data_IF_990921411717
#
_entry.id   IF_990921411717
#
_cell.length_a   1.000
_cell.length_b   1.000
_cell.length_c   1.000
_cell.angle_alpha   90.00
_cell.angle_beta   90.00
_cell.angle_gamma   90.00
#
_symmetry.space_group_name_H-M   'P 1'
#
loop_
_entity.id
_entity.type
_entity.pdbx_description
1 polymer ?
#
# COMPACT_ATOMS: atom_id res chain seq x y z
N UNK A 1 -12.26 -15.71 41.17
CA UNK A 1 -12.91 -16.83 39.76
C UNK A 1 -13.11 -15.69 38.90
N UNK A 2 -13.87 -15.09 38.72
CA UNK A 2 -14.75 -14.18 37.57
C UNK A 2 -13.59 -13.63 36.79
N UNK A 3 -12.19 -13.59 36.86
CA UNK A 3 -11.20 -12.76 36.09
C UNK A 3 -11.14 -13.84 35.43
N UNK A 4 -10.45 -15.32 35.92
CA UNK A 4 -9.88 -16.21 35.77
C UNK A 4 -10.88 -16.97 34.14
N UNK A 5 -12.03 -17.10 34.79
CA UNK A 5 -12.86 -17.75 33.67
C UNK A 5 -13.25 -16.98 32.65
N UNK A 6 -13.12 -15.26 32.35
CA UNK A 6 -13.16 -14.81 31.34
C UNK A 6 -11.92 -14.44 30.65
N UNK A 7 -10.94 -14.87 30.93
CA UNK A 7 -9.56 -14.95 30.24
C UNK A 7 -9.42 -16.55 29.57
N UNK A 8 -10.07 -17.50 30.15
CA UNK A 8 -9.59 -18.97 29.38
C UNK A 8 -11.14 -18.89 28.21
N UNK A 9 -12.13 -17.80 28.40
CA UNK A 9 -13.23 -18.05 27.01
C UNK A 9 -12.25 -16.98 26.14
N UNK A 10 -11.78 -16.03 26.31
CA UNK A 10 -10.72 -15.20 25.15
C UNK A 10 -10.08 -16.29 24.82
N UNK A 11 -9.03 -17.17 25.13
CA UNK A 11 -8.39 -18.17 24.45
C UNK A 11 -9.41 -19.06 23.87
N UNK A 12 -10.08 -19.59 23.87
CA UNK A 12 -10.83 -20.55 23.58
C UNK A 12 -11.49 -19.98 21.54
N UNK A 13 -11.62 -18.58 22.53
CA UNK A 13 -12.44 -17.59 21.06
C UNK A 13 -11.46 -17.76 20.11
N UNK A 14 -9.97 -17.10 20.54
CA UNK A 14 -8.56 -16.70 19.84
C UNK A 14 -8.53 -18.46 18.59
N UNK A 15 -8.23 -19.57 19.47
CA UNK A 15 -7.92 -20.36 18.67
C UNK A 15 -9.20 -20.79 17.47
N UNK A 16 -10.66 -20.88 17.52
CA UNK A 16 -11.66 -21.07 16.81
C UNK A 16 -11.29 -19.85 15.71
N UNK A 17 -10.55 -18.92 16.01
CA UNK A 17 -10.80 -17.39 14.90
C UNK A 17 -9.41 -18.38 14.01
N UNK A 18 -8.74 -18.83 14.76
CA UNK A 18 -6.78 -19.08 14.16
C UNK A 18 -7.36 -20.46 13.17
N UNK A 19 -8.13 -21.27 13.89
CA UNK A 19 -8.69 -22.39 12.86
C UNK A 19 -9.37 -22.53 11.85
N UNK A 20 -10.14 -21.42 12.24
CA UNK A 20 -11.27 -20.80 11.02
C UNK A 20 -10.44 -20.21 9.51
N UNK A 21 -9.20 -19.46 10.42
CA UNK A 21 -8.27 -18.90 9.18
C UNK A 21 -7.54 -19.70 8.54
N UNK A 22 -6.90 -20.55 9.05
CA UNK A 22 -6.20 -22.12 8.29
C UNK A 22 -7.36 -22.89 7.66
N UNK A 23 -8.42 -22.93 8.00
CA UNK A 23 -9.53 -23.15 6.70
C UNK A 23 -9.30 -22.53 5.61
N UNK A 24 -9.53 -21.68 5.91
CA UNK A 24 -10.08 -20.10 4.75
C UNK A 24 -8.75 -19.93 3.92
N UNK A 25 -7.64 -20.01 4.62
CA UNK A 25 -6.03 -19.77 3.78
C UNK A 25 -6.17 -21.37 3.08
N UNK A 26 -6.30 -22.65 2.85
CA UNK A 26 -6.55 -23.47 2.45
C UNK A 26 -7.16 -23.72 1.67
N UNK A 27 -8.52 -22.94 1.47
CA UNK A 27 -9.79 -23.24 0.40
C UNK A 27 -8.83 -22.44 -0.71
N UNK A 28 -8.31 -20.81 -0.03
CA UNK A 28 -7.88 -20.21 -1.00
C UNK A 28 -6.38 -20.64 -2.01
N UNK A 29 -5.81 -21.58 -1.18
CA UNK A 29 -4.31 -22.00 -2.32
C UNK A 29 -5.13 -23.04 -3.08
N UNK A 30 -5.71 -23.79 -2.43
CA UNK A 30 -6.74 -24.78 -3.36
C UNK A 30 -7.42 -24.34 -4.93
N UNK A 31 -8.05 -22.89 -4.43
CA UNK A 31 -8.79 -22.42 -5.55
C UNK A 31 -7.98 -21.60 -6.53
N UNK A 32 -6.82 -21.02 -5.84
CA UNK A 32 -5.32 -20.76 -6.81
C UNK A 32 -4.97 -21.47 -8.14
N UNK A 33 -4.94 -22.95 -7.06
CA UNK A 33 -4.61 -23.62 -7.71
C UNK A 33 -5.31 -24.10 -9.16
N UNK A 34 -6.55 -24.34 -8.93
CA UNK A 34 -7.44 -24.78 -9.80
C UNK A 34 -7.45 -23.41 -10.85
N UNK A 35 -7.85 -21.96 -10.24
CA UNK A 35 -7.93 -20.88 -11.40
C UNK A 35 -6.76 -21.13 -12.18
N UNK A 36 -5.08 -20.94 -11.86
CA UNK A 36 -3.79 -21.50 -12.62
C UNK A 36 -3.87 -22.80 -13.35
N UNK A 37 -4.31 -23.07 -13.35
CA UNK A 37 -5.06 -25.02 -14.24
C UNK A 37 -6.09 -24.43 -14.94
N UNK A 38 -6.69 -23.63 -15.04
CA UNK A 38 -8.12 -23.13 -15.79
C UNK A 38 -7.82 -22.07 -16.96
N UNK A 39 -6.80 -21.40 -16.27
CA UNK A 39 -6.08 -20.26 -16.72
C UNK A 39 -5.03 -20.63 -18.10
N UNK A 40 -4.47 -21.93 -17.41
CA UNK A 40 -3.03 -22.67 -18.73
C UNK A 40 -3.72 -23.28 -19.48
N UNK A 41 -5.13 -23.84 -19.18
CA UNK A 41 -5.72 -24.92 -19.90
C UNK A 41 -6.37 -23.97 -21.04
N UNK A 42 -6.84 -22.40 -20.80
CA UNK A 42 -7.60 -21.68 -21.45
C UNK A 42 -6.73 -21.19 -22.35
N UNK A 43 -5.47 -20.75 -22.14
CA UNK A 43 -4.43 -20.48 -23.08
C UNK A 43 -4.16 -21.44 -24.32
N UNK A 44 -3.78 -23.21 -23.54
CA UNK A 44 -3.20 -23.59 -24.56
C UNK A 44 -4.69 -23.98 -25.40
N UNK A 45 -6.02 -24.16 -25.43
CA UNK A 45 -7.09 -24.39 -25.94
C UNK A 45 -7.30 -23.09 -27.02
N UNK A 46 -6.67 -21.92 -26.96
CA UNK A 46 -6.34 -20.54 -27.96
C UNK A 46 -4.97 -20.98 -28.69
N UNK A 47 -3.83 -21.32 -27.95
CA UNK A 47 -3.09 -21.63 -29.19
C UNK A 47 -3.28 -22.67 -30.22
N UNK A 48 -4.13 -24.03 -29.58
CA UNK A 48 -4.42 -25.18 -30.22
C UNK A 48 -5.51 -24.45 -31.20
N UNK A 49 -5.70 -23.90 -31.34
CA UNK A 49 -7.43 -23.08 -31.60
C UNK A 49 -6.70 -22.16 -32.85
N UNK A 50 -5.43 -21.36 -32.60
CA UNK A 50 -4.88 -20.53 -33.85
C UNK A 50 -4.08 -21.16 -34.87
N UNK A 51 -3.50 -22.28 -34.36
CA UNK A 51 -2.98 -23.66 -34.93
C UNK A 51 -3.40 -24.13 -36.22
N UNK A 52 -4.60 -24.19 -35.55
CA UNK A 52 -6.16 -25.14 -36.51
C UNK A 52 -6.26 -24.23 -37.17
N UNK A 53 -6.89 -23.16 -36.99
CA UNK A 53 -7.23 -21.88 -37.97
C UNK A 53 -6.27 -21.79 -39.33
N UNK A 54 -4.74 -21.54 -38.40
CA UNK A 54 -4.25 -21.12 -39.44
C UNK A 54 -3.48 -22.02 -40.50
N UNK A 55 -3.64 -23.17 -40.20
CA UNK A 55 -3.35 -23.84 -41.31
C UNK A 55 -4.30 -24.40 -42.47
N UNK A 56 -5.55 -23.81 -42.08
CA UNK A 56 -6.63 -23.72 -43.09
C UNK A 56 -6.43 -22.44 -43.61
N UNK A 57 -5.82 -21.35 -43.62
CA UNK A 57 -5.62 -20.07 -44.51
C UNK A 57 -4.44 -19.56 -45.01
N UNK A 58 -3.26 -20.51 -45.08
CA UNK A 58 -1.93 -20.77 -45.69
C UNK A 58 -1.89 -21.38 -46.92
N UNK A 59 -2.00 -20.72 -48.13
CA UNK A 59 -1.88 -21.22 -49.48
C UNK A 59 -0.46 -21.50 -49.60
N UNK A 60 -0.02 -22.20 -50.45
CA UNK A 60 1.08 -22.81 -51.25
C UNK A 60 1.99 -21.53 -52.00
N UNK A 61 2.85 -21.03 -51.62
CA UNK A 61 3.74 -20.33 -52.76
C UNK A 61 3.14 -19.52 -53.71
N UNK A 62 3.84 -18.77 -53.80
CA UNK A 62 4.31 -18.21 -55.11
C UNK A 62 5.40 -16.67 -54.51
N UNK A 63 6.32 -16.49 -55.62
CA UNK A 63 7.57 -15.58 -55.80
C UNK A 63 6.70 -13.75 -55.62
N UNK A 64 8.12 -13.43 -55.27
CA UNK A 64 8.47 -12.12 -55.65
C UNK A 64 7.52 -11.28 -56.23
N UNK A 65 7.44 -9.62 -55.52
CA UNK A 65 7.61 -8.39 -56.22
C UNK A 65 8.15 -7.08 -54.80
N UNK A 66 9.40 -6.37 -55.69
CA UNK A 66 9.85 -5.07 -54.70
C UNK A 66 9.38 -4.54 -55.06
N UNK A 67 9.19 -3.76 -53.72
CA UNK A 67 8.38 -2.54 -53.93
C UNK A 67 9.42 -1.23 -53.55
N UNK A 68 9.65 -0.38 -54.23
CA UNK A 68 10.56 0.87 -53.79
C UNK A 68 9.89 1.69 -53.05
N UNK A 69 10.47 2.01 -51.71
CA UNK A 69 9.90 3.06 -50.89
C UNK A 69 10.44 4.28 -51.02
N UNK A 70 9.85 5.07 -51.58
CA UNK A 70 9.88 6.97 -52.56
C UNK A 70 10.11 7.27 -50.94
N UNK A 71 10.91 7.83 -50.36
CA UNK A 71 11.17 8.90 -49.09
C UNK A 71 10.60 10.05 -49.94
N UNK A 72 10.38 11.31 -49.81
CA UNK A 72 9.64 12.53 -49.76
C UNK A 72 9.12 13.33 -48.50
N UNK A 73 10.63 13.76 -47.91
CA UNK A 73 10.20 14.99 -46.85
C UNK A 73 9.36 15.74 -47.44
N UNK A 74 8.40 16.81 -46.70
CA UNK A 74 8.41 18.24 -46.87
C UNK A 74 9.11 18.93 -45.84
N UNK A 75 9.69 20.08 -46.22
CA UNK A 75 10.36 20.96 -45.58
C UNK A 75 9.79 21.70 -45.01
N UNK A 76 10.61 22.92 -44.10
CA UNK A 76 10.88 23.91 -43.30
C UNK A 76 9.82 24.63 -43.24
N UNK A 77 8.75 24.24 -42.04
CA UNK A 77 7.55 25.62 -41.47
C UNK A 77 8.54 26.46 -40.40
N UNK A 78 8.85 27.64 -40.59
CA UNK A 78 9.26 29.07 -40.06
C UNK A 78 8.55 28.81 -38.54
N UNK A 79 9.38 28.86 -37.29
CA UNK A 79 8.77 29.30 -36.03
C UNK A 79 8.41 30.53 -36.06
N UNK A 80 7.31 31.15 -36.08
CA UNK A 80 6.46 32.18 -35.11
C UNK A 80 6.33 31.76 -33.51
N UNK A 81 7.60 32.79 -33.07
CA UNK A 81 7.47 33.35 -31.47
C UNK A 81 6.18 33.91 -31.40
N UNK A 82 4.88 33.72 -31.23
CA UNK A 82 4.00 34.09 -30.41
C UNK A 82 3.57 34.03 -28.96
N UNK A 83 3.38 34.53 -28.56
CA UNK A 83 2.87 35.41 -27.58
C UNK A 83 2.93 34.50 -25.69
N UNK A 84 2.98 34.94 -24.98
CA UNK A 84 2.59 34.74 -23.55
C UNK A 84 1.66 33.81 -23.18
N UNK A 85 2.00 32.39 -22.78
CA UNK A 85 0.75 31.21 -22.41
C UNK A 85 0.10 31.53 -21.68
N UNK A 86 -1.16 31.94 -21.82
CA UNK A 86 -2.44 32.08 -21.02
C UNK A 86 -2.23 30.69 -19.88
N UNK A 87 -2.46 30.92 -18.77
CA UNK A 87 -2.62 29.68 -17.87
C UNK A 87 -3.57 29.13 -18.44
N UNK A 88 -3.49 27.90 -18.22
CA UNK A 88 -4.78 27.19 -19.05
C UNK A 88 -6.20 27.44 -17.80
N UNK A 89 -6.76 27.18 -18.37
CA UNK A 89 -8.32 28.15 -17.90
C UNK A 89 -8.48 26.77 -16.40
N UNK A 90 -8.62 26.97 -15.80
CA UNK A 90 -9.27 25.93 -14.33
C UNK A 90 -10.32 25.32 -14.82
N UNK A 91 -11.39 25.89 -15.87
CA UNK A 91 -12.78 25.11 -16.03
C UNK A 91 -12.31 23.95 -16.66
N UNK A 92 -11.12 23.07 -17.47
CA UNK A 92 -10.99 21.90 -18.15
C UNK A 92 -11.34 20.75 -17.30
N UNK A 93 -11.06 20.63 -16.24
CA UNK A 93 -11.25 19.43 -15.18
C UNK A 93 -12.05 19.90 -14.05
N UNK A 94 -12.83 20.62 -13.73
CA UNK A 94 -13.66 21.15 -12.83
C UNK A 94 -14.71 19.88 -12.47
N UNK A 95 -14.98 19.03 -12.93
CA UNK A 95 -15.95 18.20 -12.62
C UNK A 95 -15.10 16.80 -12.07
N UNK A 96 -13.87 16.99 -12.17
CA UNK A 96 -13.29 15.37 -11.52
C UNK A 96 -13.31 15.95 -10.16
N UNK A 97 -12.97 14.74 -10.17
CA UNK A 97 -13.39 14.26 -7.90
C UNK A 97 -12.10 14.79 -7.40
N UNK A 98 -12.07 15.75 -6.40
CA UNK A 98 -11.02 16.18 -5.90
C UNK A 98 -10.45 17.36 -6.30
N UNK A 99 -10.80 17.80 -7.44
CA UNK A 99 -10.02 18.74 -8.15
C UNK A 99 -9.76 20.20 -7.40
N UNK A 100 -11.55 20.73 -6.78
CA UNK A 100 -11.13 21.86 -6.26
C UNK A 100 -10.59 21.59 -5.01
N UNK A 101 -10.59 20.74 -3.96
CA UNK A 101 -9.50 20.63 -2.36
C UNK A 101 -7.79 20.77 -3.33
N UNK A 102 -7.42 19.91 -4.63
CA UNK A 102 -6.23 19.93 -5.40
C UNK A 102 -5.89 21.58 -5.55
N UNK A 103 -6.75 22.77 -5.87
CA UNK A 103 -6.56 23.90 -6.64
C UNK A 103 -6.33 24.74 -4.99
N UNK A 104 -7.09 24.38 -4.44
CA UNK A 104 -6.72 25.22 -2.86
C UNK A 104 -5.74 24.83 -2.35
N UNK A 105 -4.81 23.88 -2.59
CA UNK A 105 -3.71 23.52 -2.31
C UNK A 105 -2.32 23.98 -2.87
N UNK A 106 -3.04 24.93 -4.40
CA UNK A 106 -2.20 25.08 -5.36
C UNK A 106 -0.90 26.28 -4.67
N UNK A 107 -1.57 27.07 -3.36
CA UNK A 107 -0.54 27.86 -2.73
C UNK A 107 0.63 27.60 -1.89
N UNK A 108 0.42 26.02 -1.82
CA UNK A 108 1.29 24.82 -0.78
C UNK A 108 2.49 25.19 -1.73
N UNK A 109 1.96 24.67 -3.17
CA UNK A 109 3.06 23.71 -4.11
C UNK A 109 2.40 24.19 -5.67
N UNK A 110 2.73 24.96 -6.11
CA UNK A 110 2.77 25.17 -8.02
C UNK A 110 2.46 23.89 -8.68
N UNK A 111 3.56 22.84 -8.34
CA UNK A 111 3.25 22.08 -9.07
C UNK A 111 2.19 21.10 -9.01
N UNK A 112 1.17 21.31 -7.65
CA UNK A 112 0.06 21.06 -8.25
C UNK A 112 -0.99 21.43 -9.43
N UNK A 113 -0.39 22.55 -10.07
CA UNK A 113 -1.42 22.69 -10.75
C UNK A 113 -1.22 21.53 -12.85
N UNK A 114 0.24 21.17 -12.66
CA UNK A 114 0.57 19.60 -13.66
C UNK A 114 -0.04 18.42 -13.29
N UNK A 115 -0.60 18.38 -12.00
CA UNK A 115 -1.83 17.44 -11.84
C UNK A 115 -3.04 17.48 -11.77
N UNK A 116 -3.49 18.88 -11.75
CA UNK A 116 -4.79 19.35 -11.64
C UNK A 116 -5.13 19.46 -13.87
N UNK A 117 -4.19 19.92 -14.33
CA UNK A 117 -3.94 19.96 -15.94
C UNK A 117 -4.44 18.28 -16.15
N UNK A 118 -3.73 17.43 -16.28
CA UNK A 118 -4.14 15.63 -16.33
C UNK A 118 -4.98 14.88 -15.19
N UNK A 119 -5.97 15.51 -14.53
CA UNK A 119 -6.43 14.95 -13.70
C UNK A 119 -7.92 14.19 -13.88
N UNK A 120 -7.94 14.24 -15.12
CA UNK A 120 -8.79 13.29 -15.83
C UNK A 120 -8.09 11.89 -16.14
N UNK A 121 -6.94 12.06 -16.38
CA UNK A 121 -6.05 10.71 -16.22
C UNK A 121 -5.96 9.99 -15.42
N UNK A 122 -6.11 10.73 -13.99
CA UNK A 122 -5.13 9.80 -13.07
C UNK A 122 -6.67 9.18 -12.36
N UNK A 123 -5.98 7.90 -11.72
CA UNK A 123 -6.69 7.12 -11.17
C UNK A 123 -7.81 7.98 -9.33
N UNK A 124 -8.83 7.96 -9.27
CA UNK A 124 -9.92 8.59 -8.01
C UNK A 124 -9.16 8.38 -6.98
N UNK A 125 -8.48 7.54 -6.23
CA UNK A 125 -7.70 7.38 -5.42
C UNK A 125 -6.63 8.18 -5.17
N UNK A 126 -5.62 8.03 -6.19
CA UNK A 126 -4.85 8.83 -6.24
C UNK A 126 -4.48 10.54 -6.57
N UNK A 127 -5.95 11.14 -7.06
CA UNK A 127 -5.86 12.47 -6.25
C UNK A 127 -6.61 12.48 -5.09
N UNK A 128 -7.09 11.72 -4.80
CA UNK A 128 -7.88 11.83 -3.47
C UNK A 128 -6.47 11.71 -2.26
N UNK A 129 -5.56 10.65 -2.37
CA UNK A 129 -4.85 10.94 -1.85
C UNK A 129 -4.10 11.75 -1.82
N UNK A 130 -3.59 12.52 -2.93
CA UNK A 130 -3.11 13.60 -2.93
C UNK A 130 -4.08 14.48 -2.25
N UNK A 131 -5.25 15.33 -2.19
CA UNK A 131 -6.17 16.11 -2.24
C UNK A 131 -6.06 16.15 -0.24
N UNK A 132 -5.54 14.81 0.46
CA UNK A 132 -5.42 14.57 2.03
C UNK A 132 -3.94 14.61 2.22
N UNK A 133 -3.31 14.90 1.66
CA UNK A 133 -1.82 14.83 2.03
C UNK A 133 -0.67 15.24 0.62
N UNK A 134 -0.52 16.63 1.05
CA UNK A 134 0.65 16.79 0.09
C UNK A 134 1.79 16.56 0.17
N UNK A 135 2.26 15.61 1.28
CA UNK A 135 3.45 14.63 1.12
C UNK A 135 3.67 14.14 -0.02
N UNK A 136 2.47 13.57 -0.48
CA UNK A 136 2.64 12.65 -1.45
C UNK A 136 2.74 13.31 -3.08
N UNK A 137 2.90 14.62 -3.36
CA UNK A 137 2.80 14.99 -4.63
C UNK A 137 4.02 14.84 -5.38
N UNK A 138 5.06 14.23 -4.92
CA UNK A 138 5.87 13.73 -6.01
C UNK A 138 5.88 12.11 -6.32
N UNK A 139 5.09 11.82 -5.80
CA UNK A 139 4.63 10.13 -5.80
C UNK A 139 3.54 9.98 -7.00
N UNK A 140 2.90 11.52 -6.44
CA UNK A 140 1.73 11.69 -8.01
C UNK A 140 2.24 12.05 -9.11
N UNK A 141 3.30 12.93 -8.99
CA UNK A 141 3.81 13.70 -10.51
C UNK A 141 4.66 12.26 -10.97
N UNK A 142 4.92 11.56 -10.32
CA UNK A 142 5.72 10.19 -10.93
C UNK A 142 4.81 9.24 -11.46
N UNK A 143 4.02 9.08 -11.30
CA UNK A 143 2.95 8.27 -11.05
C UNK A 143 2.49 7.47 -12.44
N UNK A 144 2.66 8.23 -14.23
CA UNK A 144 2.90 7.71 -15.20
C UNK A 144 3.72 7.05 -15.32
N UNK A 145 5.32 7.65 -14.77
CA UNK A 145 6.50 7.10 -15.32
C UNK A 145 6.59 5.70 -14.67
N UNK A 146 6.12 5.69 -13.33
CA UNK A 146 6.47 4.55 -12.40
C UNK A 146 5.42 3.48 -12.17
N UNK A 147 4.42 3.84 -12.48
CA UNK A 147 3.31 2.83 -12.16
C UNK A 147 3.53 1.53 -12.24
N UNK A 148 4.45 1.07 -13.29
CA UNK A 148 4.34 -0.35 -14.10
C UNK A 148 6.04 -0.65 -13.39
N UNK A 149 7.15 0.37 -13.27
CA UNK A 149 7.69 -0.12 -12.42
C UNK A 149 7.99 -1.56 -11.34
N UNK A 150 8.98 -2.45 -11.82
CA UNK A 150 9.06 -3.43 -10.43
C UNK A 150 9.25 -2.60 -9.24
N UNK A 151 8.43 -2.79 -7.76
CA UNK A 151 8.76 -3.25 -6.59
C UNK A 151 9.84 -3.44 -6.40
N UNK A 152 10.68 -2.53 -5.67
CA UNK A 152 11.91 -3.26 -5.16
C UNK A 152 12.16 -3.95 -4.27
N UNK A 153 12.78 -5.22 -3.57
CA UNK A 153 12.62 -6.37 -3.02
C UNK A 153 13.46 -5.95 -1.47
N UNK A 154 13.92 -4.75 -1.32
CA UNK A 154 14.40 -4.68 -0.38
C UNK A 154 14.25 -2.96 0.33
N UNK A 155 14.20 -2.70 1.52
CA UNK A 155 14.12 -1.48 2.07
C UNK A 155 15.39 -0.85 1.88
N UNK A 156 16.42 -1.34 1.83
CA UNK A 156 17.93 -0.43 1.12
C UNK A 156 18.83 -1.24 2.64
N UNK A 157 18.78 0.03 3.26
CA UNK A 157 19.67 -0.58 4.57
C UNK A 157 19.37 -0.81 5.69
N UNK A 158 19.75 -2.06 5.79
CA UNK A 158 19.64 -2.56 7.53
C UNK A 158 18.85 -1.59 8.31
N UNK A 159 17.96 -1.40 9.22
CA UNK A 159 18.00 -0.85 10.80
C UNK A 159 18.84 -1.87 11.46
N UNK A 160 19.12 -0.86 12.24
CA UNK A 160 19.45 -0.87 13.67
C UNK A 160 18.84 -1.88 14.99
N UNK A 161 19.12 -3.21 14.66
CA UNK A 161 18.03 -4.12 15.27
C UNK A 161 17.24 -3.54 16.34
N UNK A 162 16.23 -3.33 16.70
CA UNK A 162 15.11 -2.95 17.76
C UNK A 162 15.11 -1.48 17.70
N UNK A 163 15.76 -0.65 16.02
CA UNK A 163 15.02 0.49 16.23
C UNK A 163 14.37 0.59 14.98
N UNK A 164 12.57 1.14 15.07
CA UNK A 164 11.99 0.78 14.33
C UNK A 164 11.74 2.09 13.15
N UNK A 165 12.26 1.26 11.90
CA UNK A 165 12.63 2.54 10.81
C UNK A 165 11.08 2.95 10.12
N UNK A 166 11.09 4.36 10.03
CA UNK A 166 9.96 5.30 9.05
C UNK A 166 9.77 4.58 7.94
N UNK A 167 9.12 3.58 7.85
CA UNK A 167 8.40 3.36 6.19
C UNK A 167 7.06 4.12 5.74
N UNK A 168 7.19 5.06 4.61
CA UNK A 168 6.63 5.29 4.08
C UNK A 168 5.61 4.55 3.10
N UNK A 169 3.80 4.14 2.86
CA UNK A 169 3.55 3.39 2.28
C UNK A 169 3.30 3.94 0.80
N UNK A 170 3.78 5.69 0.81
CA UNK A 170 3.82 5.39 -0.65
C UNK A 170 5.33 6.09 -1.01
N UNK A 171 6.04 5.30 -0.91
CA UNK A 171 7.59 5.66 -1.12
C UNK A 171 7.50 4.94 -2.60
N UNK A 172 8.22 5.59 -3.33
CA UNK A 172 7.97 4.81 -4.83
C UNK A 172 8.63 3.47 -5.20
N UNK A 173 9.60 3.24 -4.13
CA UNK A 173 10.06 1.44 -4.25
C UNK A 173 9.40 0.68 -4.49
N UNK A 174 7.86 0.71 -3.56
CA UNK A 174 6.80 -0.19 -3.13
C UNK A 174 5.62 0.59 -3.43
N UNK A 175 5.15 1.87 -3.58
CA UNK A 175 4.09 2.50 -3.50
C UNK A 175 3.06 2.15 -4.82
N UNK A 176 3.72 1.89 -5.79
CA UNK A 176 2.79 1.82 -6.82
C UNK A 176 2.73 0.09 -7.10
N UNK A 177 3.04 -0.77 -6.29
CA UNK A 177 2.58 -1.46 -6.06
C UNK A 177 1.13 -2.42 -5.57
N UNK A 178 0.70 -2.90 -6.40
CA UNK A 178 -0.52 -3.71 -6.38
C UNK A 178 -1.26 -4.33 -5.17
N UNK A 179 -1.91 -3.75 -4.48
CA UNK A 179 -2.71 -4.36 -3.57
C UNK A 179 -4.50 -4.54 -3.54
N UNK A 180 -4.60 -5.27 -3.35
CA UNK A 180 -6.06 -5.67 -4.01
C UNK A 180 -6.29 -4.99 -5.30
N UNK A 181 -7.50 -4.57 -5.78
CA UNK A 181 -8.05 -3.56 -7.05
C UNK A 181 -7.35 -2.17 -6.63
N UNK A 182 -6.18 -2.00 -5.49
CA UNK A 182 -5.75 -0.15 -5.14
C UNK A 182 -3.87 -0.32 -5.52
N UNK A 183 -3.49 0.07 -4.80
CA UNK A 183 -1.61 0.00 -4.26
C UNK A 183 -1.49 0.33 -2.93
N UNK A 184 -0.41 -0.21 -2.84
CA UNK A 184 0.09 0.02 -1.77
C UNK A 184 0.27 1.50 -0.68
N UNK A 185 0.30 2.62 -1.64
CA UNK A 185 0.42 4.22 -1.51
C UNK A 185 -0.87 4.49 -0.89
N UNK A 186 -2.29 3.83 -1.30
CA UNK A 186 -3.54 4.00 -0.88
C UNK A 186 -3.81 3.68 -0.09
N UNK A 187 -4.12 1.68 0.25
CA UNK A 187 -4.30 1.10 0.91
C UNK A 187 -3.40 -0.20 2.12
N UNK A 188 -2.02 0.59 2.02
CA UNK A 188 -1.05 -0.71 2.55
C UNK A 188 -0.53 -0.01 3.76
N UNK A 189 -1.07 0.98 4.67
CA UNK A 189 -1.12 1.20 5.89
C UNK A 189 -0.56 0.18 6.69
N UNK A 190 -1.40 -1.42 6.94
CA UNK A 190 -1.54 -2.27 7.85
C UNK A 190 0.26 -2.83 7.48
N UNK A 191 -0.03 -3.27 5.87
CA UNK A 191 1.22 -4.13 5.33
C UNK A 191 2.49 -3.39 5.90
N UNK A 192 2.60 -1.88 5.74
CA UNK A 192 3.56 -1.00 6.31
C UNK A 192 4.28 -0.99 7.66
N UNK A 193 2.69 -1.00 8.14
CA UNK A 193 3.64 -1.24 9.82
C UNK A 193 4.31 -2.40 10.00
N UNK A 194 3.57 -3.48 9.34
CA UNK A 194 4.03 -4.63 9.78
C UNK A 194 5.43 -5.07 9.40
N UNK A 195 5.71 -4.26 8.09
CA UNK A 195 7.11 -4.10 7.42
C UNK A 195 8.59 -3.20 8.51
N UNK A 196 7.29 -1.97 9.02
CA UNK A 196 8.44 -1.40 9.89
C UNK A 196 8.68 -2.02 11.08
N UNK A 197 7.95 -3.04 11.63
CA UNK A 197 8.44 -3.50 13.10
C UNK A 197 8.94 -4.88 12.75
N UNK A 198 8.70 -5.48 11.83
CA UNK A 198 9.26 -6.74 11.34
C UNK A 198 10.53 -6.66 11.13
N UNK A 199 11.33 -5.87 9.81
CA UNK A 199 12.60 -5.18 9.95
C UNK A 199 13.06 -4.74 10.74
N UNK A 200 12.36 -3.99 11.91
CA UNK A 200 12.96 -3.51 12.71
C UNK A 200 13.44 -4.49 14.12
N UNK A 201 12.43 -5.08 14.20
CA UNK A 201 12.89 -6.23 14.79
C UNK A 201 13.76 -7.35 14.52
N UNK A 202 13.60 -7.61 13.87
CA UNK A 202 14.68 -8.97 12.61
C UNK A 202 15.69 -8.28 12.02
N UNK A 203 16.25 -7.06 11.93
CA UNK A 203 17.33 -6.52 11.19
C UNK A 203 17.02 -6.53 9.34
N UNK A 204 16.32 -7.42 9.12
CA UNK A 204 15.57 -7.92 7.50
C UNK A 204 15.67 -6.60 6.58
N UNK A 205 15.98 -6.98 5.56
CA UNK A 205 15.62 -5.87 4.42
C UNK A 205 14.76 -6.23 3.25
N UNK A 206 14.50 -7.60 3.51
CA UNK A 206 13.66 -7.98 2.56
C UNK A 206 12.45 -8.09 2.94
N UNK A 207 11.55 -7.39 3.90
CA UNK A 207 10.45 -7.31 4.61
C UNK A 207 10.54 -5.92 4.19
N UNK A 208 9.78 -5.34 2.96
CA UNK A 208 9.23 -4.16 2.57
C UNK A 208 7.78 -4.05 2.59
N UNK A 209 7.31 -3.25 2.56
CA UNK A 209 5.45 -2.91 2.98
C UNK A 209 5.00 -3.26 1.39
N UNK A 210 5.37 -3.83 0.36
CA UNK A 210 4.93 -4.43 -0.72
C UNK A 210 4.70 -5.85 -0.80
N UNK A 211 6.19 -6.51 0.11
CA UNK A 211 6.50 -7.96 0.36
C UNK A 211 5.37 -8.72 0.85
N UNK A 212 4.77 -7.09 2.40
CA UNK A 212 3.71 -7.84 3.60
C UNK A 212 2.40 -7.98 2.50
N UNK A 213 2.26 -6.71 1.81
CA UNK A 213 0.95 -6.18 1.35
C UNK A 213 0.54 -7.48 -0.39
N UNK A 214 1.30 -8.04 -0.59
CA UNK A 214 1.72 -8.80 -1.67
C UNK A 214 1.27 -10.62 -1.13
N UNK A 215 1.75 -10.32 0.30
CA UNK A 215 1.40 -11.61 1.21
C UNK A 215 0.16 -11.45 2.04
N UNK A 216 -0.18 -10.22 2.33
CA UNK A 216 -1.49 -10.14 2.99
C UNK A 216 -2.73 -10.76 2.17
N UNK A 217 -2.37 -10.25 0.74
CA UNK A 217 -3.35 -10.31 -0.37
C UNK A 217 -3.63 -12.10 -0.78
N UNK A 218 -2.65 -12.56 -1.02
CA UNK A 218 -2.46 -13.70 -1.22
C UNK A 218 -2.81 -14.74 0.02
N UNK A 219 -3.18 -14.48 1.37
CA UNK A 219 -3.36 -15.28 2.46
C UNK A 219 -4.65 -14.67 2.67
N UNK A 220 -5.31 -13.53 2.30
CA UNK A 220 -6.76 -14.00 2.70
C UNK A 220 -6.67 -12.54 3.98
N UNK A 221 -5.50 -11.83 4.09
CA UNK A 221 -5.77 -10.62 4.92
C UNK A 221 -6.60 -9.27 4.60
N UNK A 222 -6.34 -9.08 3.18
CA UNK A 222 -7.12 -7.97 2.47
C UNK A 222 -8.63 -8.37 2.92
N UNK A 223 -9.26 -7.62 3.44
CA UNK A 223 -11.13 -7.79 2.75
C UNK A 223 -11.44 -7.39 1.33
N UNK A 224 -12.99 -7.59 1.40
CA UNK A 224 -13.66 -6.92 0.31
C UNK A 224 -13.47 -5.85 -0.05
N UNK A 225 -13.59 -4.99 1.03
CA UNK A 225 -13.88 -3.67 1.15
C UNK A 225 -12.18 -2.90 0.98
N UNK A 226 -11.47 -3.70 0.94
CA UNK A 226 -10.26 -3.15 0.94
C UNK A 226 -9.23 -2.59 1.51
N UNK A 227 -9.64 -3.30 2.76
CA UNK A 227 -8.73 -3.15 4.14
C UNK A 227 -8.38 -4.36 4.69
N UNK A 228 -7.13 -3.83 5.73
CA UNK A 228 -6.31 -4.78 5.94
C UNK A 228 -7.03 -5.19 6.97
N UNK A 229 -7.61 -6.88 7.26
CA UNK A 229 -7.95 -7.35 8.36
C UNK A 229 -6.52 -7.63 9.47
N UNK A 230 -7.26 -7.33 11.17
CA UNK A 230 -6.56 -7.19 12.01
C UNK A 230 -6.03 -8.92 12.01
N UNK A 231 -6.66 -9.90 11.65
CA UNK A 231 -5.74 -10.98 11.67
C UNK A 231 -4.50 -11.19 11.06
N UNK A 232 -4.21 -10.06 10.23
CA UNK A 232 -2.68 -10.13 9.72
C UNK A 232 -1.85 -9.25 10.85
N UNK A 233 -2.28 -8.40 11.56
CA UNK A 233 -1.55 -8.15 13.10
C UNK A 233 -1.23 -8.85 14.00
N UNK A 234 -2.49 -10.09 13.84
CA UNK A 234 -2.06 -11.47 15.39
C UNK A 234 -1.17 -12.14 14.01
N UNK A 235 -2.13 -12.85 13.26
CA UNK A 235 -1.36 -13.82 12.71
C UNK A 235 -0.42 -13.81 11.38
N UNK A 236 -1.10 -12.94 10.64
CA UNK A 236 -0.14 -13.05 9.47
C UNK A 236 1.17 -12.51 9.90
N UNK A 237 1.64 -11.41 10.61
CA UNK A 237 3.12 -11.03 11.12
C UNK A 237 4.08 -12.15 11.60
N UNK A 238 3.93 -13.31 12.21
CA UNK A 238 4.63 -14.48 12.14
C UNK A 238 5.06 -14.66 10.64
N UNK A 239 4.95 -14.65 9.68
CA UNK A 239 5.47 -15.27 8.35
C UNK A 239 6.81 -13.99 8.35
N UNK A 240 6.66 -12.78 9.29
CA UNK A 240 8.22 -12.09 8.93
C UNK A 240 8.40 -11.99 9.96
N UNK A 241 8.75 -12.66 11.03
CA UNK A 241 9.74 -13.45 12.18
C UNK A 241 9.20 -12.88 12.95
N UNK A 242 8.29 -11.98 13.42
CA UNK A 242 7.62 -11.42 14.73
C UNK A 242 6.17 -12.00 14.92
N UNK A 243 5.27 -12.01 16.56
CA UNK A 243 4.48 -12.19 17.20
C UNK A 243 3.34 -11.07 17.62
N UNK A 244 2.19 -11.07 17.22
CA UNK A 244 1.52 -9.31 17.59
C UNK A 244 0.40 -10.35 18.47
N UNK A 245 0.76 -9.58 19.94
CA UNK A 245 -0.51 -10.00 20.85
C UNK A 245 -1.14 -8.56 21.39
N UNK A 246 -2.53 -8.68 21.35
CA UNK A 246 -3.34 -7.63 21.63
C UNK A 246 -2.54 -6.88 22.51
N UNK A 247 -3.11 -5.58 23.05
CA UNK A 247 -2.77 -4.78 23.98
C UNK A 247 -3.99 -3.87 24.48
N UNK A 248 -4.64 -4.13 26.14
CA UNK A 248 -4.96 -3.21 26.23
C UNK A 248 -4.71 -1.44 26.31
N UNK A 249 -6.38 -0.52 26.04
CA UNK A 249 -6.08 0.78 26.23
C UNK A 249 -5.31 1.32 27.69
N UNK A 250 -3.95 1.53 28.02
CA UNK A 250 -4.23 2.09 29.45
C UNK A 250 -2.43 2.40 28.78
N UNK A 251 -2.41 3.93 29.63
CA UNK A 251 -0.94 3.96 29.26
C UNK A 251 0.38 3.80 30.38
N UNK A 252 -0.03 3.54 31.02
CA UNK A 252 1.39 2.74 31.96
C UNK A 252 1.84 1.42 30.99
N UNK A 253 0.54 0.88 30.61
CA UNK A 253 0.91 -0.78 30.25
C UNK A 253 1.63 -0.50 28.38
N UNK A 254 1.33 0.52 27.96
CA UNK A 254 1.72 1.11 26.41
C UNK A 254 3.07 1.44 26.77
N UNK A 255 3.84 2.85 27.84
CA UNK A 255 4.77 2.92 27.94
C UNK A 255 5.71 1.42 28.06
N UNK A 256 5.08 0.80 29.50
CA UNK A 256 6.41 -0.44 29.63
C UNK A 256 6.38 -1.08 28.77
N UNK A 257 5.57 -1.36 27.69
CA UNK A 257 5.77 -2.26 26.85
C UNK A 257 6.91 -1.46 26.00
N UNK A 258 6.75 -0.36 25.37
CA UNK A 258 7.48 0.38 24.73
C UNK A 258 9.05 0.77 25.30
N UNK A 259 8.74 0.71 26.99
CA UNK A 259 10.24 0.44 27.14
C UNK A 259 11.33 -0.68 27.37
N UNK A 260 10.54 -1.83 27.11
CA UNK A 260 11.47 -3.44 26.81
C UNK A 260 11.93 -3.23 25.57
N UNK A 261 11.05 -2.17 24.47
CA UNK A 261 11.93 -2.81 22.78
C UNK A 261 10.77 -3.08 22.59
N UNK A 262 9.24 -3.08 22.73
CA UNK A 262 8.00 -3.89 22.16
C UNK A 262 7.39 -2.72 21.29
N UNK A 263 7.73 -2.70 20.00
CA UNK A 263 7.33 -1.45 19.55
C UNK A 263 5.09 -2.27 19.61
N UNK A 264 3.96 -0.97 19.01
CA UNK A 264 2.80 -1.28 19.27
C UNK A 264 2.36 -0.31 17.85
N UNK A 265 1.43 -1.52 17.20
CA UNK A 265 0.69 -1.32 16.16
C UNK A 265 -0.44 -0.69 16.89
N UNK A 266 -0.99 0.21 16.11
CA UNK A 266 -2.54 0.74 16.84
C UNK A 266 -3.28 1.25 15.39
N UNK A 267 -4.85 0.80 15.32
CA UNK A 267 -5.82 0.73 14.54
C UNK A 267 -6.14 1.53 14.79
N UNK A 268 -6.33 2.81 13.85
CA UNK A 268 -6.54 3.84 14.32
C UNK A 268 -8.43 4.41 14.06
N UNK A 269 -9.23 4.89 14.52
CA UNK A 269 -10.35 5.45 13.80
C UNK A 269 -9.95 7.07 13.93
N UNK A 270 -11.24 7.27 13.53
CA UNK A 270 -11.35 9.35 12.97
C UNK A 270 -11.05 9.97 13.73
N UNK A 271 -9.62 11.05 13.35
CA UNK A 271 -9.15 12.01 14.01
C UNK A 271 -7.98 12.82 13.59
N UNK A 272 -7.35 12.62 14.26
CA UNK A 272 -5.77 13.24 13.76
C UNK A 272 -4.96 12.59 12.46
N UNK A 273 -5.24 11.35 12.49
CA UNK A 273 -4.29 10.49 11.22
C UNK A 273 -5.57 10.01 10.14
N UNK A 274 -6.90 9.95 10.26
CA UNK A 274 -7.52 9.54 9.19
C UNK A 274 -9.52 10.32 9.82
N UNK A 275 -9.75 9.91 8.45
CA UNK A 275 -11.49 10.56 8.42
C UNK A 275 -12.04 8.98 8.75
N UNK A 276 -11.45 7.86 8.27
CA UNK A 276 -12.35 6.84 8.51
C UNK A 276 -11.32 5.32 9.18
N UNK A 277 -10.68 5.15 9.26
CA UNK A 277 -9.60 3.97 9.44
C UNK A 277 -8.15 3.98 8.85
N UNK A 278 -6.85 3.49 9.86
CA UNK A 278 -5.56 3.61 9.61
C UNK A 278 -5.03 3.13 10.48
N UNK A 279 -3.19 2.63 10.09
CA UNK A 279 -2.44 2.01 11.11
C UNK A 279 -1.38 3.25 10.99
N UNK A 280 -0.95 2.86 12.69
CA UNK A 280 0.22 3.89 12.88
C UNK A 280 1.08 2.81 14.03
N UNK A 281 2.36 3.17 14.15
CA UNK A 281 3.42 2.22 15.10
C UNK A 281 3.81 3.56 15.80
N UNK A 282 3.51 2.95 17.52
CA UNK A 282 4.02 3.55 18.64
C UNK A 282 5.45 2.93 19.30
N UNK A 283 6.38 3.82 18.70
CA UNK A 283 7.99 3.41 18.45
C UNK A 283 8.61 3.72 19.82
N UNK A 284 8.45 4.58 20.69
CA UNK A 284 9.17 5.05 21.91
C UNK A 284 8.00 5.47 22.89
N UNK A 285 8.36 5.71 23.68
CA UNK A 285 7.33 6.44 24.80
C UNK A 285 8.55 7.29 26.01
N UNK A 286 8.55 8.67 25.90
CA UNK A 286 9.70 9.41 26.70
C UNK A 286 8.69 11.00 26.90
N UNK A 287 9.24 11.37 28.45
CA UNK A 287 8.61 12.54 29.16
C UNK A 287 7.07 12.30 29.24
N UNK A 288 5.88 11.58 29.14
CA UNK A 288 4.63 11.63 28.66
C UNK A 288 4.14 11.79 27.51
N UNK A 289 5.34 11.30 26.54
CA UNK A 289 4.81 11.02 24.90
C UNK A 289 5.35 10.12 24.06
N UNK A 290 4.49 9.66 23.17
CA UNK A 290 4.87 8.69 22.72
C UNK A 290 5.49 9.03 21.19
N UNK A 291 6.01 8.47 20.46
CA UNK A 291 6.80 8.48 19.48
C UNK A 291 6.32 7.51 18.48
N UNK A 292 5.64 8.13 17.34
CA UNK A 292 5.04 7.75 16.14
C UNK A 292 5.43 7.50 14.87
N UNK A 293 5.51 6.30 14.38
CA UNK A 293 5.51 5.96 12.99
C UNK A 293 4.22 5.82 12.07
N UNK A 294 4.06 6.96 11.20
CA UNK A 294 2.52 7.16 10.55
C UNK A 294 3.08 6.89 8.71
N UNK A 295 2.76 5.38 8.79
CA UNK A 295 3.11 5.36 7.34
C UNK A 295 2.66 5.92 6.06
N UNK A 296 1.96 6.94 6.46
CA UNK A 296 1.22 7.96 5.39
C UNK A 296 1.65 9.52 5.37
N UNK A 297 2.49 9.78 6.76
CA UNK A 297 3.20 10.84 7.11
C UNK A 297 4.13 11.17 7.80
N UNK A 298 5.37 11.67 7.33
CA UNK A 298 6.53 12.76 7.91
C UNK A 298 6.30 13.10 9.25
N UNK A 299 5.21 14.19 8.73
CA UNK A 299 5.07 15.21 9.48
C UNK A 299 4.27 14.87 11.05
N UNK A 300 3.30 14.24 10.62
CA UNK A 300 3.18 13.02 11.65
C UNK A 300 4.09 12.33 13.04
N UNK A 301 4.72 11.77 11.57
CA UNK A 301 5.92 10.87 12.63
C UNK A 301 6.84 11.66 13.09
N UNK A 302 7.47 13.02 12.87
CA UNK A 302 7.67 14.03 13.61
C UNK A 302 7.17 14.87 14.70
N UNK A 303 6.21 14.73 14.63
CA UNK A 303 5.18 14.75 15.80
C UNK A 303 5.53 14.26 17.62
N UNK A 304 5.62 14.24 18.62
CA UNK A 304 5.22 13.45 19.53
C UNK A 304 4.31 13.61 20.14
N UNK A 305 3.52 12.62 20.87
CA UNK A 305 1.69 12.71 20.91
C UNK A 305 1.47 12.02 22.56
N UNK A 306 0.55 12.98 22.96
CA UNK A 306 0.00 12.44 24.53
C UNK A 306 -0.84 11.79 24.20
N UNK A 307 -1.15 10.93 25.29
CA UNK A 307 -2.31 10.05 25.91
C UNK A 307 -3.23 10.84 25.53
N UNK A 308 -3.47 11.11 26.00
CA UNK A 308 -5.03 12.02 26.08
C UNK A 308 -5.37 12.34 24.07
N UNK A 309 -4.10 12.90 23.56
CA UNK A 309 -4.61 13.05 21.75
C UNK A 309 -5.03 11.55 21.45
N UNK A 310 -4.28 10.25 21.54
CA UNK A 310 -4.52 9.12 21.08
C UNK A 310 -5.82 8.11 21.68
N UNK A 311 -5.81 8.45 22.90
CA UNK A 311 -6.69 7.36 23.62
C UNK A 311 -8.24 7.38 23.04
N UNK A 312 -8.47 8.46 22.17
CA UNK A 312 -10.08 8.57 21.99
C UNK A 312 -9.70 7.91 20.47
N UNK A 313 -8.68 7.69 19.75
CA UNK A 313 -8.75 7.23 18.53
C UNK A 313 -8.10 6.06 18.09
N UNK A 314 -7.86 5.59 18.96
CA UNK A 314 -7.07 4.16 19.22
C UNK A 314 -8.50 3.24 19.16
N UNK A 315 -8.74 2.16 18.09
CA UNK A 315 -9.67 1.50 18.15
C UNK A 315 -9.68 0.16 18.79
N UNK A 316 -7.82 -0.48 18.02
CA UNK A 316 -7.74 -1.80 18.88
C UNK A 316 -5.95 -1.25 18.91
N UNK A 317 -5.04 -2.19 19.41
CA UNK A 317 -3.53 -2.14 19.32
C UNK A 317 -2.97 -3.86 19.57
N UNK A 318 -1.75 -4.07 18.87
CA UNK A 318 -0.77 -4.75 19.36
C UNK A 318 0.27 -4.73 19.15
N UNK A 319 1.23 -5.14 20.62
CA UNK A 319 2.31 -5.62 20.76
C UNK A 319 3.06 -6.69 19.89
N UNK A 320 4.54 -6.07 19.71
CA UNK A 320 5.36 -6.89 19.27
C UNK A 320 6.51 -7.58 19.63
N UNK A 321 7.04 -8.61 19.56
CA UNK A 321 8.39 -9.66 19.99
C UNK A 321 8.82 -9.97 18.60
N UNK A 322 10.11 -10.39 18.49
CA UNK A 322 10.68 -11.77 18.31
C UNK A 322 9.88 -12.93 17.94
N UNK A 323 9.87 -13.56 17.07
CA UNK A 323 9.06 -15.10 17.37
C UNK A 323 10.09 -16.41 18.05
N UNK A 324 9.26 -16.72 19.02
CA UNK A 324 9.84 -17.33 19.87
C UNK A 324 10.99 -18.53 19.10
#
# INVERSE_FOLDING_TARGET
MHKMARQSDNYRGQGRSYERHLRRRRRMKQMRRIRRILVCAASLAIVLGTVWVLKDILPSEAEGAGVEVSRTLPGDAVLKQDGLGSKPSPQKNADVPYVKELLEMEEQDSRISDVVEKADLYPERVLKMLSKNIETLDFVLDYWDKKDVPCEESIGQAPVQGEIPLLLQWDERWGYGTYGESMVAVSGCGPTCIAMVASGLTGRTDITPYTVASYSENNGFLTKEMDTSWDLMTYGCQEFGVTGTMLGLDENAMANTLSYGNPIICSMGPGDFTDNGHFIVLTGYENGMFHVNDPNSKIRSEKTWSYEELKNQIVNMWWYSLNE
#
